data_IF_207336333804
#
_entry.id   IF_207336333804
#
_cell.length_a   1.000
_cell.length_b   1.000
_cell.length_c   1.000
_cell.angle_alpha   90.00
_cell.angle_beta   90.00
_cell.angle_gamma   90.00
#
_symmetry.space_group_name_H-M   'P 1'
#
loop_
_entity.id
_entity.type
_entity.pdbx_description
1 polymer ?
#
# COMPACT_ATOMS: atom_id res chain seq x y z
N UNK A 1 29.43 -6.80 -1.26
CA UNK A 1 30.05 -7.40 -0.23
C UNK A 1 29.36 -6.59 1.59
N UNK A 2 29.25 -7.53 2.64
CA UNK A 2 28.86 -7.05 3.84
C UNK A 2 29.82 -6.10 4.51
N UNK A 3 29.45 -4.52 4.96
CA UNK A 3 30.74 -4.30 5.67
C UNK A 3 29.89 -3.19 6.85
N UNK A 4 30.27 -2.78 7.77
CA UNK A 4 29.64 -1.79 8.94
C UNK A 4 29.36 -0.55 7.58
N UNK A 5 30.57 -0.03 6.97
CA UNK A 5 30.05 1.18 6.05
C UNK A 5 28.95 0.89 4.93
N UNK A 6 28.58 -0.31 4.48
CA UNK A 6 27.44 -0.15 4.01
C UNK A 6 26.46 -0.46 4.86
N UNK A 7 26.18 -1.04 6.05
CA UNK A 7 24.91 -0.98 7.08
C UNK A 7 24.53 0.54 7.10
N UNK A 8 25.45 1.49 7.24
CA UNK A 8 25.81 2.86 7.80
C UNK A 8 25.04 3.63 6.51
N UNK A 9 25.49 3.22 5.11
CA UNK A 9 24.93 3.94 4.01
C UNK A 9 23.49 3.12 3.84
N UNK A 10 22.79 2.04 3.66
CA UNK A 10 21.63 1.78 3.81
C UNK A 10 21.07 2.05 4.78
N UNK A 11 21.13 2.27 6.31
CA UNK A 11 20.54 3.12 6.97
C UNK A 11 20.03 4.77 6.96
N UNK A 12 21.50 5.33 6.16
CA UNK A 12 21.04 6.69 6.10
C UNK A 12 19.97 7.00 5.07
N UNK A 13 19.97 6.13 4.29
CA UNK A 13 18.76 6.00 2.68
C UNK A 13 17.94 5.44 3.55
N UNK A 14 17.43 4.62 4.43
CA UNK A 14 16.01 4.37 4.81
C UNK A 14 15.59 5.52 5.51
N UNK A 15 16.23 6.16 6.46
CA UNK A 15 16.20 7.50 7.09
C UNK A 15 15.21 8.62 5.96
N UNK A 16 15.96 8.81 4.77
CA UNK A 16 15.79 9.67 3.46
C UNK A 16 14.09 9.53 3.18
N UNK A 17 14.30 7.71 2.78
CA UNK A 17 12.89 6.92 2.07
C UNK A 17 11.68 6.84 3.19
N UNK A 18 11.93 6.65 5.03
CA UNK A 18 10.89 7.00 4.98
C UNK A 18 10.40 8.50 5.35
N UNK A 19 11.28 9.38 5.78
CA UNK A 19 10.86 10.83 5.67
C UNK A 19 10.41 10.81 4.43
N UNK A 20 10.18 10.49 2.78
CA UNK A 20 9.60 10.48 2.08
C UNK A 20 7.54 9.84 1.99
N UNK A 21 8.04 8.84 3.24
CA UNK A 21 6.70 7.69 3.39
C UNK A 21 5.56 8.40 3.86
N UNK A 22 6.19 9.73 5.15
CA UNK A 22 5.54 10.09 6.45
C UNK A 22 4.65 11.07 5.28
N UNK A 23 5.29 11.77 4.47
CA UNK A 23 4.49 13.10 3.80
C UNK A 23 4.02 12.21 2.59
N UNK A 24 4.04 11.32 1.94
CA UNK A 24 2.71 10.67 1.86
C UNK A 24 2.13 10.20 2.92
N UNK A 25 1.96 9.92 4.58
CA UNK A 25 1.10 9.35 5.04
C UNK A 25 0.04 10.14 5.30
N UNK A 26 -1.39 10.09 4.99
CA UNK A 26 -2.22 10.61 5.83
C UNK A 26 -2.46 10.84 7.26
N UNK A 27 -2.89 11.56 7.75
CA UNK A 27 -3.35 11.81 9.44
C UNK A 27 -4.25 10.82 9.45
N UNK A 28 -4.14 9.59 10.18
CA UNK A 28 -4.76 8.67 10.80
C UNK A 28 -4.56 7.93 10.22
N UNK A 29 -3.08 7.46 8.50
CA UNK A 29 -2.74 6.40 7.96
C UNK A 29 -1.82 5.59 8.83
N UNK A 30 -1.89 4.48 8.27
CA UNK A 30 -0.31 3.77 8.52
C UNK A 30 0.55 3.12 7.41
N UNK A 31 1.50 3.18 7.95
CA UNK A 31 2.47 2.10 7.06
C UNK A 31 3.32 1.34 7.38
N UNK A 32 4.37 0.59 6.90
CA UNK A 32 4.78 -1.12 7.36
C UNK A 32 6.11 -0.51 6.42
N UNK A 33 7.25 -0.25 7.44
CA UNK A 33 8.19 -0.70 7.35
C UNK A 33 9.11 -2.10 7.58
N UNK A 34 10.29 -1.90 6.52
CA UNK A 34 10.22 -3.68 6.45
C UNK A 34 11.79 -3.45 6.38
N UNK A 35 12.86 -5.09 6.01
CA UNK A 35 14.05 -5.10 5.82
C UNK A 35 13.58 -6.86 5.79
N UNK A 36 15.05 -6.75 4.95
CA UNK A 36 15.45 -8.35 5.08
C UNK A 36 16.91 -8.30 5.32
N UNK A 37 17.94 -7.48 6.32
CA UNK A 37 18.64 -7.26 7.69
C UNK A 37 18.15 -7.95 8.76
N UNK A 38 19.28 -7.89 9.87
CA UNK A 38 19.38 -8.03 10.88
C UNK A 38 20.28 -7.16 11.62
N UNK A 39 20.33 -5.86 10.90
CA UNK A 39 21.43 -5.13 11.51
C UNK A 39 20.27 -3.69 12.54
N UNK A 40 20.93 -3.88 13.68
CA UNK A 40 19.88 -3.13 13.95
C UNK A 40 19.90 -1.75 14.16
N UNK A 41 20.99 -1.62 13.41
CA UNK A 41 21.23 0.25 12.41
C UNK A 41 19.72 0.03 11.65
N UNK A 42 19.67 -0.57 10.86
CA UNK A 42 18.40 -0.68 9.56
C UNK A 42 17.77 -0.78 10.06
N UNK A 43 17.41 -1.32 11.14
CA UNK A 43 15.95 -1.74 11.91
C UNK A 43 15.64 -0.66 12.57
N UNK A 44 15.69 -1.76 14.14
CA UNK A 44 15.30 -0.25 15.13
C UNK A 44 15.75 0.98 15.21
N UNK A 45 17.28 0.61 15.38
CA UNK A 45 17.59 2.31 14.73
C UNK A 45 17.29 3.10 13.69
N UNK A 46 16.54 2.90 12.37
CA UNK A 46 15.85 3.28 11.79
C UNK A 46 14.65 3.82 11.81
N UNK A 47 13.92 2.75 12.66
CA UNK A 47 12.20 3.37 13.53
C UNK A 47 12.59 4.69 14.43
N UNK A 48 13.88 4.50 15.09
CA UNK A 48 13.87 5.44 16.20
C UNK A 48 14.12 6.60 15.91
N UNK A 49 15.43 6.53 14.68
CA UNK A 49 15.33 8.24 14.53
C UNK A 49 14.40 8.45 13.74
N UNK A 50 13.24 7.92 12.76
CA UNK A 50 12.14 8.54 12.60
C UNK A 50 11.34 8.61 12.94
N UNK A 51 10.69 8.29 14.56
CA UNK A 51 10.00 8.33 15.37
C UNK A 51 10.31 9.42 16.26
N UNK A 52 11.83 9.88 16.88
CA UNK A 52 12.52 11.31 16.56
C UNK A 52 11.99 12.29 15.77
N UNK A 53 12.18 12.19 14.89
CA UNK A 53 11.92 13.36 13.62
C UNK A 53 10.62 13.39 13.24
N UNK A 54 9.78 12.35 13.86
CA UNK A 54 7.94 12.38 13.29
C UNK A 54 7.33 12.07 14.44
N UNK A 55 7.36 12.75 15.68
CA UNK A 55 6.57 12.85 16.98
C UNK A 55 5.42 12.65 16.96
N UNK A 56 4.50 12.63 16.30
CA UNK A 56 2.99 12.57 15.54
C UNK A 56 3.27 11.04 15.34
N UNK A 57 4.01 9.83 15.23
CA UNK A 57 4.18 8.72 14.66
C UNK A 57 4.36 8.28 15.70
N UNK A 58 3.51 6.77 15.63
CA UNK A 58 4.11 5.78 16.70
C UNK A 58 4.00 4.29 16.52
N UNK A 59 4.33 3.60 17.19
CA UNK A 59 4.12 1.95 16.61
C UNK A 59 2.98 1.46 16.64
N UNK A 60 2.45 0.57 15.74
CA UNK A 60 0.93 -0.25 16.42
C UNK A 60 1.05 -1.00 17.21
N UNK A 61 0.32 -1.01 17.93
CA UNK A 61 -0.17 -2.20 18.81
C UNK A 61 -1.42 -3.19 18.68
N UNK A 62 -0.75 -4.59 19.08
CA UNK A 62 -1.79 -5.39 18.95
C UNK A 62 -1.80 -6.30 17.32
N UNK A 63 -0.30 -5.84 16.91
CA UNK A 63 -0.76 -6.92 15.63
C UNK A 63 0.71 -7.99 15.86
N UNK A 64 0.52 -8.98 16.11
CA UNK A 64 0.30 -10.66 16.16
C UNK A 64 0.31 -11.42 15.55
N UNK A 65 0.96 -12.49 15.33
CA UNK A 65 0.72 -14.06 14.78
C UNK A 65 1.67 -14.78 14.79
N UNK A 66 1.63 -16.43 14.82
CA UNK A 66 2.34 -17.41 14.96
C UNK A 66 3.41 -17.00 14.48
N UNK A 67 4.78 -17.24 15.43
CA UNK A 67 6.35 -16.96 15.66
C UNK A 67 6.66 -15.83 15.16
N UNK A 68 6.15 -14.53 15.09
CA UNK A 68 6.07 -13.26 15.56
C UNK A 68 7.11 -13.11 16.79
N UNK A 69 8.37 -12.41 16.70
CA UNK A 69 9.09 -12.14 18.23
C UNK A 69 8.98 -10.61 17.90
N UNK A 70 8.98 -9.69 19.07
CA UNK A 70 8.65 -8.71 19.47
C UNK A 70 9.52 -7.98 20.17
N UNK A 71 10.19 -7.17 20.20
CA UNK A 71 10.91 -6.12 20.75
C UNK A 71 10.17 -5.18 21.74
N UNK A 72 10.78 -4.53 22.92
CA UNK A 72 10.21 -3.84 23.53
C UNK A 72 9.61 -2.98 23.44
N UNK A 73 9.19 -2.26 22.31
CA UNK A 73 8.50 -1.17 20.96
C UNK A 73 7.75 -1.79 20.76
N UNK A 74 7.37 -3.06 19.86
CA UNK A 74 6.65 -3.73 19.40
C UNK A 74 6.79 -3.86 17.80
N UNK A 75 8.59 -3.45 17.62
CA UNK A 75 8.96 -4.07 16.18
C UNK A 75 8.89 -5.38 16.07
N UNK A 76 8.55 -5.72 15.11
CA UNK A 76 8.51 -7.82 14.97
C UNK A 76 9.84 -7.88 14.30
N UNK A 77 10.34 -9.03 14.66
CA UNK A 77 11.11 -9.98 13.84
C UNK A 77 10.79 -11.30 13.41
N UNK A 78 10.98 -11.70 12.29
CA UNK A 78 10.62 -12.79 11.51
C UNK A 78 11.64 -13.89 12.04
N UNK A 79 12.58 -14.70 12.46
CA UNK A 79 13.69 -15.52 11.92
C UNK A 79 13.37 -16.69 11.46
N UNK A 80 14.11 -17.42 10.65
CA UNK A 80 14.26 -18.42 10.01
C UNK A 80 14.04 -19.85 10.77
N UNK A 81 14.79 -20.05 12.17
CA UNK A 81 14.04 -21.13 12.81
C UNK A 81 12.42 -21.02 13.54
N UNK A 82 11.78 -20.03 13.32
CA UNK A 82 10.60 -19.76 14.10
C UNK A 82 9.58 -19.77 12.79
N UNK A 83 10.13 -19.47 11.68
CA UNK A 83 9.03 -19.15 10.75
C UNK A 83 9.52 -19.75 9.20
N UNK A 84 9.19 -20.25 8.48
CA UNK A 84 9.10 -20.23 7.31
C UNK A 84 10.10 -19.54 6.57
N UNK A 85 11.04 -18.91 5.93
CA UNK A 85 11.22 -17.46 5.27
C UNK A 85 12.82 -17.48 5.21
N UNK A 86 13.29 -16.35 5.06
CA UNK A 86 14.57 -15.77 4.91
C UNK A 86 15.24 -15.01 6.36
N UNK A 87 13.85 -14.69 6.92
CA UNK A 87 13.75 -13.15 7.96
C UNK A 87 13.48 -12.48 7.75
N UNK A 88 12.47 -11.36 8.36
CA UNK A 88 12.60 -10.22 8.34
C UNK A 88 12.75 -9.20 9.57
N UNK A 89 12.92 -8.29 9.24
CA UNK A 89 12.43 -7.54 10.33
C UNK A 89 11.10 -6.73 10.07
N UNK A 90 10.26 -6.30 11.05
CA UNK A 90 8.71 -4.79 10.39
C UNK A 90 8.54 -4.23 11.87
N UNK A 91 8.21 -3.11 10.86
CA UNK A 91 7.14 -2.18 12.14
C UNK A 91 6.05 -1.58 11.74
N UNK A 92 5.10 -1.80 12.05
CA UNK A 92 4.07 -1.14 11.34
C UNK A 92 3.54 0.30 12.18
N UNK A 93 4.02 1.49 11.62
CA UNK A 93 3.85 2.86 12.09
C UNK A 93 2.76 3.40 11.96
N UNK A 94 2.08 4.00 12.60
CA UNK A 94 0.77 5.09 12.59
C UNK A 94 0.67 6.30 12.59
N UNK A 95 0.59 7.27 12.06
CA UNK A 95 0.32 8.75 12.13
C UNK A 95 -0.77 8.91 12.57
N UNK A 96 -0.85 10.32 13.78
CA UNK A 96 -2.02 10.53 14.53
C UNK A 96 -3.19 11.27 13.74
N UNK A 97 -4.34 10.84 13.96
CA UNK A 97 -5.23 11.69 13.45
C UNK A 97 -5.81 13.13 13.50
N UNK A 98 -5.56 13.31 12.86
CA UNK A 98 -5.83 15.45 13.46
C UNK A 98 -6.67 16.03 12.36
N UNK A 99 -7.33 14.61 11.89
CA UNK A 99 -9.04 15.04 11.41
C UNK A 99 -8.70 15.00 9.75
N UNK A 100 -8.46 14.13 8.93
CA UNK A 100 -8.47 14.07 7.92
C UNK A 100 -9.66 14.18 7.24
N UNK A 101 -9.66 15.53 6.55
CA UNK A 101 -10.93 15.70 5.47
C UNK A 101 -11.24 14.70 4.08
N UNK A 102 -10.40 13.42 4.30
CA UNK A 102 -10.47 12.93 2.64
C UNK A 102 -9.72 13.37 1.22
N UNK A 103 -10.04 12.87 0.44
CA UNK A 103 -9.44 13.38 -1.15
C UNK A 103 -10.63 14.56 -1.33
N UNK A 104 -9.55 15.53 -1.69
CA UNK A 104 -10.54 16.78 -2.34
C UNK A 104 -11.19 16.76 -3.74
N UNK A 105 -10.63 15.46 -4.48
CA UNK A 105 -11.62 15.41 -5.52
C UNK A 105 -10.97 13.66 -5.42
N UNK A 106 -12.27 13.29 -6.23
CA UNK A 106 -12.19 11.84 -6.45
C UNK A 106 -12.38 11.74 -8.33
N UNK A 107 -12.02 10.20 -8.22
CA UNK A 107 -11.94 10.21 -9.42
C UNK A 107 -13.70 9.63 -10.13
N UNK A 108 -14.23 10.42 -11.09
CA UNK A 108 -15.76 9.88 -11.42
C UNK A 108 -15.39 8.44 -12.32
N UNK A 109 -16.38 7.48 -12.17
CA UNK A 109 -16.22 6.22 -12.69
C UNK A 109 -17.23 6.72 -13.94
N UNK A 110 -17.37 5.72 -14.90
CA UNK A 110 -18.48 5.95 -16.24
C UNK A 110 -19.94 5.08 -15.13
N UNK A 111 -20.75 5.76 -15.60
CA UNK A 111 -21.98 4.64 -15.66
C UNK A 111 -21.89 3.33 -16.31
N UNK A 112 -22.58 2.57 -15.35
CA UNK A 112 -22.39 1.24 -15.89
C UNK A 112 -23.78 0.61 -16.96
N UNK A 113 -24.39 1.56 -17.24
CA UNK A 113 -25.31 1.68 -18.30
C UNK A 113 -25.04 1.71 -19.65
N UNK A 114 -23.06 2.68 -19.78
CA UNK A 114 -22.78 2.64 -20.82
C UNK A 114 -22.08 1.86 -21.21
N UNK A 115 -21.85 0.74 -20.39
CA UNK A 115 -21.16 -0.44 -20.26
C UNK A 115 -22.12 -1.64 -20.74
N UNK A 116 -23.26 -1.73 -21.66
CA UNK A 116 -24.12 -2.85 -21.46
C UNK A 116 -23.92 -4.07 -21.43
N UNK A 117 -22.33 -4.81 -22.57
CA UNK A 117 -21.91 -5.38 -22.98
C UNK A 117 -21.16 -6.04 -21.70
N UNK A 118 -20.40 -5.34 -20.94
CA UNK A 118 -20.08 -6.07 -20.13
C UNK A 118 -21.16 -6.30 -18.78
N UNK A 119 -21.97 -5.51 -18.69
CA UNK A 119 -23.28 -6.24 -17.98
C UNK A 119 -23.66 -7.54 -18.43
N UNK A 120 -23.96 -7.60 -19.64
CA UNK A 120 -24.42 -9.17 -20.01
C UNK A 120 -23.14 -10.32 -19.42
N UNK A 121 -21.76 -9.83 -20.27
CA UNK A 121 -20.71 -10.78 -19.11
C UNK A 121 -21.04 -10.98 -18.08
N UNK A 122 -21.07 -10.12 -16.98
CA UNK A 122 -21.08 -10.14 -15.47
C UNK A 122 -22.07 -11.09 -15.42
N UNK A 123 -23.34 -10.61 -15.53
CA UNK A 123 -24.57 -11.55 -15.53
C UNK A 123 -24.47 -13.16 -16.34
N UNK A 124 -23.72 -13.35 -17.31
CA UNK A 124 -23.69 -14.52 -18.16
C UNK A 124 -22.43 -15.55 -17.20
N UNK A 125 -21.63 -15.09 -16.50
CA UNK A 125 -20.22 -15.48 -16.35
C UNK A 125 -19.62 -15.71 -15.31
N UNK A 126 -20.21 -14.46 -14.09
CA UNK A 126 -19.43 -14.22 -13.18
C UNK A 126 -20.70 -14.53 -11.67
N UNK A 127 -20.85 -14.90 -10.95
CA UNK A 127 -21.63 -15.54 -9.03
C UNK A 127 -21.65 -14.34 -8.62
N UNK A 128 -20.69 -13.65 -8.84
CA UNK A 128 -20.76 -11.88 -7.97
C UNK A 128 -20.60 -10.96 -8.92
N UNK A 129 -21.17 -9.99 -8.90
CA UNK A 129 -20.46 -8.40 -9.43
C UNK A 129 -19.51 -7.72 -8.92
N UNK A 130 -18.87 -8.19 -9.39
CA UNK A 130 -17.57 -6.80 -8.71
C UNK A 130 -17.76 -5.47 -8.30
N UNK A 131 -17.51 -5.17 -7.11
CA UNK A 131 -17.75 -4.23 -6.39
C UNK A 131 -16.51 -2.41 -6.81
N UNK A 132 -17.08 -1.43 -7.16
CA UNK A 132 -16.35 -0.45 -7.17
C UNK A 132 -17.29 0.60 -8.41
N UNK A 133 -16.32 1.56 -8.64
CA UNK A 133 -16.56 2.42 -10.06
C UNK A 133 -15.50 1.77 -11.01
N UNK A 134 -16.44 1.98 -12.42
CA UNK A 134 -15.91 1.63 -13.75
C UNK A 134 -15.35 2.91 -14.39
N UNK A 135 -14.11 2.62 -15.21
CA UNK A 135 -13.19 3.88 -15.64
C UNK A 135 -12.68 2.60 -16.57
N UNK A 136 -12.70 3.75 -17.75
CA UNK A 136 -12.49 3.63 -19.29
C UNK A 136 -11.73 4.53 -19.62
N UNK A 137 -10.78 3.37 -20.17
CA UNK A 137 -9.13 4.26 -20.98
C UNK A 137 -9.29 3.26 -22.58
N UNK A 138 -9.45 4.60 -23.70
CA UNK A 138 -9.76 4.11 -24.64
C UNK A 138 -10.43 3.07 -24.60
N UNK A 139 -10.43 1.65 -25.09
CA UNK A 139 -11.25 0.34 -25.26
C UNK A 139 -11.31 -0.30 -23.58
N UNK A 140 -10.48 -0.35 -23.01
CA UNK A 140 -9.98 -0.85 -22.32
C UNK A 140 -10.90 -0.25 -21.07
N UNK A 141 -11.45 -1.29 -20.12
CA UNK A 141 -12.37 -1.41 -18.90
C UNK A 141 -11.51 -1.47 -17.45
N UNK A 142 -11.80 -0.69 -16.51
CA UNK A 142 -10.80 -1.00 -15.81
C UNK A 142 -12.18 -0.71 -14.19
N UNK A 143 -11.69 -2.10 -12.91
CA UNK A 143 -12.65 -1.66 -11.98
C UNK A 143 -11.85 -0.70 -10.85
N UNK A 144 -12.32 0.34 -9.90
CA UNK A 144 -11.32 1.32 -8.93
C UNK A 144 -12.30 1.06 -7.79
N UNK A 145 -11.78 1.15 -6.69
CA UNK A 145 -12.56 1.19 -5.33
C UNK A 145 -13.00 2.55 -5.61
N UNK A 146 -14.35 2.96 -5.14
CA UNK A 146 -15.02 4.25 -4.81
C UNK A 146 -14.18 4.94 -4.03
N UNK A 147 -14.36 6.23 -4.23
CA UNK A 147 -13.49 7.12 -3.81
C UNK A 147 -12.35 7.25 -3.76
N UNK A 148 -11.79 6.84 -5.23
CA UNK A 148 -10.80 7.06 -5.52
C UNK A 148 -10.17 8.42 -6.01
N UNK A 149 -8.62 8.78 -5.70
CA UNK A 149 -8.41 10.10 -5.77
C UNK A 149 -8.53 10.37 -7.68
N UNK A 150 -8.93 11.46 -7.78
CA UNK A 150 -9.06 12.85 -8.76
C UNK A 150 -7.38 12.22 -9.84
N UNK A 151 -7.36 11.35 -11.12
CA UNK A 151 -5.97 10.85 -11.64
C UNK A 151 -5.73 12.19 -12.72
N UNK A 152 -6.58 13.04 -12.45
CA UNK A 152 -5.90 14.33 -13.44
C UNK A 152 -4.80 14.77 -13.14
N UNK A 153 -3.80 14.87 -14.33
CA UNK A 153 -2.22 15.25 -14.35
C UNK A 153 -1.23 14.28 -13.91
N UNK A 154 -1.58 13.18 -13.86
CA UNK A 154 -0.88 11.76 -13.45
C UNK A 154 -0.71 11.26 -14.83
N UNK A 155 0.36 10.13 -15.10
CA UNK A 155 0.80 9.45 -16.30
C UNK A 155 0.41 8.28 -15.45
N UNK A 156 -0.74 8.26 -15.94
CA UNK A 156 -1.50 6.67 -15.42
C UNK A 156 -1.33 5.57 -16.21
N UNK A 157 -0.27 4.44 -15.68
CA UNK A 157 -0.42 3.13 -16.85
C UNK A 157 -1.37 2.23 -16.05
N UNK A 158 -1.58 2.04 -15.37
CA UNK A 158 -3.06 1.27 -14.31
C UNK A 158 -3.51 1.27 -13.80
N UNK A 159 -5.43 2.26 -14.37
CA UNK A 159 -5.92 3.07 -13.33
C UNK A 159 -6.87 1.77 -12.24
N UNK A 160 -6.56 0.73 -12.20
CA UNK A 160 -7.06 -0.42 -10.95
C UNK A 160 -7.07 -1.83 -11.64
N UNK A 161 -8.24 -2.86 -11.24
CA UNK A 161 -8.36 -3.80 -12.21
C UNK A 161 -8.38 -3.95 -13.60
N UNK A 162 -8.13 -4.57 -14.51
CA UNK A 162 -8.28 -4.23 -15.98
C UNK A 162 -8.83 -5.35 -15.91
N UNK A 163 -10.60 -5.21 -16.31
CA UNK A 163 -11.62 -6.05 -16.54
C UNK A 163 -11.45 -6.68 -17.68
N UNK A 164 -11.34 -5.59 -18.71
CA UNK A 164 -11.22 -6.54 -20.31
C UNK A 164 -11.39 -4.92 -21.41
N UNK A 165 -11.78 -5.47 -22.51
CA UNK A 165 -11.77 -4.76 -24.05
C UNK A 165 -13.43 -4.74 -23.92
N UNK A 166 -13.88 -3.49 -24.26
CA UNK A 166 -15.06 -3.22 -24.62
C UNK A 166 -14.49 -3.15 -26.14
N UNK A 167 -15.11 -3.86 -27.15
CA UNK A 167 -15.45 -3.56 -28.65
C UNK A 167 -16.68 -2.95 -29.01
N UNK A 168 -17.01 -2.90 -30.37
CA UNK A 168 -18.41 -2.90 -30.82
C UNK A 168 -19.34 -3.99 -30.59
N UNK A 169 -20.69 -4.03 -29.61
CA UNK A 169 -21.26 -5.26 -29.82
C UNK A 169 -20.45 -6.45 -28.61
N UNK A 170 -19.58 -6.34 -27.85
CA UNK A 170 -19.45 -7.35 -27.58
C UNK A 170 -18.05 -6.54 -26.06
N UNK A 171 -17.58 -7.52 -25.13
CA UNK A 171 -17.04 -7.21 -24.10
C UNK A 171 -15.91 -8.68 -24.65
N UNK A 172 -14.62 -8.82 -24.12
CA UNK A 172 -13.51 -9.28 -24.28
C UNK A 172 -13.09 -9.22 -22.64
N UNK A 173 -13.17 -10.27 -22.25
CA UNK A 173 -12.36 -10.09 -20.56
C UNK A 173 -10.85 -10.38 -20.58
#
# INVERSE_FOLDING_TARGET
EWSLDNVKLCANRQDGILDCAYEMLRPGGRMVYSTCTFAPEEDEGSVHRFLERHPDCQIAEGIDSEGFIHDKEGCIRLFPHKIEGEGHFAAVITKADEGYGGFGLTEKGIKEKDCPEYLSFVKENLKEKPQGALLKFGEQLYLMPEGFPALKGLKVLRPGLHLGTLKKNRFEP
#
